data_IF_315129543111
#
_entry.id   IF_315129543111
#
_cell.length_a   1.000
_cell.length_b   1.000
_cell.length_c   1.000
_cell.angle_alpha   90.00
_cell.angle_beta   90.00
_cell.angle_gamma   90.00
#
_symmetry.space_group_name_H-M   'P 1'
#
loop_
_entity.id
_entity.type
_entity.pdbx_description
1 polymer ?
#
# COMPACT_ATOMS: atom_id res chain seq x y z
N UNK A 1 2.87 -10.97 16.46
CA UNK A 1 1.87 -11.56 15.39
C UNK A 1 2.37 -12.60 14.80
N UNK A 2 2.15 -13.98 14.78
CA UNK A 2 2.68 -14.76 13.75
C UNK A 2 1.69 -15.04 12.60
N UNK A 3 1.81 -14.39 11.26
CA UNK A 3 1.18 -15.43 10.07
C UNK A 3 1.92 -16.66 10.14
N UNK A 4 1.17 -17.28 9.58
CA UNK A 4 1.77 -18.48 9.07
C UNK A 4 2.85 -18.53 7.88
N UNK A 5 4.03 -18.54 8.52
CA UNK A 5 4.84 -18.80 7.97
C UNK A 5 4.74 -19.40 6.02
N UNK A 6 4.18 -20.27 5.74
CA UNK A 6 3.38 -20.46 4.20
C UNK A 6 3.09 -19.20 3.17
N UNK A 7 1.99 -18.16 4.15
CA UNK A 7 1.42 -17.62 3.39
C UNK A 7 2.51 -16.59 3.09
N UNK A 8 3.24 -15.90 3.73
CA UNK A 8 4.18 -15.17 3.29
C UNK A 8 4.92 -15.73 2.14
N UNK A 9 5.60 -17.36 2.31
CA UNK A 9 6.68 -17.58 0.76
C UNK A 9 5.78 -17.88 0.01
N UNK A 10 4.32 -18.10 -0.13
CA UNK A 10 3.29 -17.96 -1.09
C UNK A 10 3.00 -16.56 -1.71
N UNK A 11 2.71 -15.66 -1.46
CA UNK A 11 2.89 -14.44 -1.54
C UNK A 11 3.98 -13.28 -2.09
N UNK A 12 5.20 -13.76 -1.32
CA UNK A 12 6.67 -12.88 -1.35
C UNK A 12 7.62 -14.01 -1.95
N UNK A 13 8.19 -14.45 -2.75
CA UNK A 13 8.81 -15.75 -2.86
C UNK A 13 10.49 -15.13 -2.95
N UNK A 14 11.13 -15.77 -2.26
CA UNK A 14 12.70 -15.21 -1.89
C UNK A 14 12.65 -14.02 -1.41
N UNK A 15 11.85 -13.10 -0.73
CA UNK A 15 12.16 -11.79 -0.08
C UNK A 15 12.86 -11.88 0.82
N UNK A 16 14.34 -10.66 0.38
CA UNK A 16 15.37 -10.11 0.89
C UNK A 16 15.30 -9.14 1.80
N UNK A 17 16.43 -8.83 2.53
CA UNK A 17 16.59 -7.52 3.24
C UNK A 17 16.34 -6.43 2.54
N UNK A 18 17.07 -5.83 1.12
CA UNK A 18 16.79 -5.13 0.47
C UNK A 18 15.71 -4.66 -0.12
N UNK A 19 14.39 -5.77 -0.28
CA UNK A 19 13.05 -6.05 -0.91
C UNK A 19 12.39 -4.48 0.02
N UNK A 20 11.84 -3.91 -1.23
CA UNK A 20 10.83 -2.31 -1.14
C UNK A 20 9.54 -2.89 -1.73
N UNK A 21 8.11 -2.39 -0.77
CA UNK A 21 6.94 -2.31 -1.18
C UNK A 21 6.69 -1.38 -2.02
N UNK A 22 5.98 -1.20 -3.07
CA UNK A 22 5.41 0.30 -3.64
C UNK A 22 3.80 -0.73 -3.95
N UNK A 23 3.21 0.24 -3.50
CA UNK A 23 1.33 0.78 -3.71
C UNK A 23 0.85 1.88 -4.52
N UNK A 24 0.58 1.36 -5.45
CA UNK A 24 -0.21 2.30 -6.24
C UNK A 24 -1.65 2.59 -6.33
N UNK A 25 -1.60 3.92 -5.79
CA UNK A 25 -3.34 4.15 -5.02
C UNK A 25 -3.94 5.73 -6.23
N UNK A 26 -5.02 5.43 -6.81
CA UNK A 26 -5.72 5.74 -7.98
C UNK A 26 -7.17 6.23 -7.87
N UNK A 27 -7.00 6.15 -6.61
CA UNK A 27 -8.82 6.17 -5.78
C UNK A 27 -9.03 6.69 -4.81
N UNK A 28 -10.48 7.08 -3.92
CA UNK A 28 -9.93 7.36 -2.75
C UNK A 28 -10.37 6.70 -1.74
N UNK A 29 -9.60 6.41 -1.21
CA UNK A 29 -8.97 5.45 0.27
C UNK A 29 -8.18 4.00 -0.97
N UNK A 30 -8.17 4.02 -2.02
CA UNK A 30 -8.23 2.80 -3.16
C UNK A 30 -6.65 2.42 -1.81
N UNK A 31 -6.10 2.23 -1.35
CA UNK A 31 -4.58 1.26 -0.66
C UNK A 31 -5.15 0.88 1.05
N UNK A 32 -6.51 1.04 1.07
CA UNK A 32 -7.05 0.06 1.84
C UNK A 32 -7.56 -1.19 1.46
N UNK A 33 -8.06 -1.57 0.24
CA UNK A 33 -7.98 -2.42 -0.66
C UNK A 33 -6.82 -3.76 -0.51
N UNK A 34 -5.44 -3.48 -0.54
CA UNK A 34 -4.36 -4.05 -0.45
C UNK A 34 -3.70 -4.08 1.13
N UNK A 35 -4.51 -3.84 2.37
CA UNK A 35 -4.20 -4.26 3.81
C UNK A 35 -3.46 -5.40 4.17
N UNK A 36 -3.84 -6.75 3.76
CA UNK A 36 -3.65 -7.65 4.16
C UNK A 36 -1.97 -7.84 3.20
N UNK A 37 -2.33 -7.68 1.81
CA UNK A 37 -0.99 -8.15 1.24
C UNK A 37 0.27 -6.60 1.60
N UNK A 38 -0.35 -5.65 1.97
CA UNK A 38 0.52 -4.89 2.79
C UNK A 38 1.35 -4.97 3.97
N UNK A 39 0.34 -5.86 4.73
CA UNK A 39 0.85 -6.34 6.35
C UNK A 39 1.21 -7.16 5.58
N UNK A 40 1.69 -8.30 5.35
CA UNK A 40 2.09 -9.81 4.76
C UNK A 40 3.45 -9.28 4.38
N UNK A 41 3.77 -7.92 3.49
CA UNK A 41 5.21 -7.00 2.81
C UNK A 41 5.81 -7.00 3.83
N UNK A 42 4.88 -5.92 4.96
CA UNK A 42 5.50 -5.82 6.39
C UNK A 42 5.89 -7.18 7.54
N UNK A 43 5.51 -7.62 7.52
CA UNK A 43 5.88 -9.18 8.30
C UNK A 43 7.23 -9.19 7.12
N UNK A 44 7.20 -9.71 6.02
CA UNK A 44 7.85 -10.21 5.64
C UNK A 44 9.68 -9.58 5.69
N UNK A 45 9.29 -8.27 5.73
CA UNK A 45 10.57 -7.44 6.32
C UNK A 45 11.23 -7.08 7.73
N UNK A 46 9.91 -7.50 8.47
CA UNK A 46 10.82 -7.95 9.48
C UNK A 46 11.65 -9.20 10.03
N UNK A 47 10.50 -10.41 9.68
CA UNK A 47 11.09 -11.20 9.88
C UNK A 47 12.13 -12.20 8.78
N UNK A 48 12.89 -11.51 7.77
CA UNK A 48 14.19 -11.10 7.22
C UNK A 48 14.86 -11.02 7.75
N UNK A 49 14.90 -10.08 8.93
CA UNK A 49 16.05 -9.83 9.55
C UNK A 49 15.13 -8.76 10.88
N UNK A 50 15.22 -9.80 12.13
CA UNK A 50 15.09 -9.77 13.37
C UNK A 50 15.39 -8.79 13.82
N UNK A 51 16.94 -8.63 13.56
CA UNK A 51 17.10 -7.30 14.81
C UNK A 51 16.79 -5.57 14.31
N UNK A 52 15.64 -5.63 13.07
CA UNK A 52 14.89 -4.34 12.54
C UNK A 52 13.81 -4.27 14.13
N UNK A 53 13.41 -5.71 14.51
CA UNK A 53 12.77 -5.51 15.23
C UNK A 53 13.09 -5.27 17.16
N UNK A 54 14.57 -5.47 17.50
CA UNK A 54 14.87 -5.81 18.60
C UNK A 54 15.75 -4.50 18.86
N UNK A 55 16.94 -4.42 17.64
CA UNK A 55 18.31 -3.34 18.02
C UNK A 55 18.13 -2.07 17.52
N UNK A 56 17.02 -1.84 16.60
CA UNK A 56 16.80 -0.33 15.84
C UNK A 56 15.82 -0.19 15.37
N UNK A 57 15.05 1.13 15.84
CA UNK A 57 13.15 1.33 15.07
C UNK A 57 13.71 1.60 13.15
N UNK A 58 14.23 0.78 12.93
CA UNK A 58 13.74 0.68 11.34
C UNK A 58 12.59 0.01 10.57
N UNK A 59 11.49 1.17 9.95
CA UNK A 59 10.44 0.68 9.76
C UNK A 59 10.53 0.40 8.06
N UNK A 60 9.67 -0.36 7.95
CA UNK A 60 9.50 -1.41 5.97
C UNK A 60 9.64 -0.28 5.16
N UNK A 61 10.21 -0.55 4.20
CA UNK A 61 10.53 0.10 3.08
C UNK A 61 9.52 0.23 2.15
N UNK A 62 8.54 0.61 2.85
CA UNK A 62 7.34 0.32 2.11
C UNK A 62 6.90 2.01 1.51
N UNK A 63 6.20 1.71 0.37
CA UNK A 63 5.61 3.29 -0.72
C UNK A 63 4.25 3.51 -0.82
N UNK A 64 3.62 4.48 -1.09
CA UNK A 64 2.18 4.68 -1.84
C UNK A 64 2.82 5.63 -2.74
N UNK A 65 2.08 5.47 -3.83
CA UNK A 65 1.98 6.11 -5.33
C UNK A 65 0.97 6.55 -5.55
N UNK A 66 0.19 8.00 -5.65
CA UNK A 66 -0.79 8.69 -5.58
C UNK A 66 -0.83 9.57 -6.96
N UNK A 67 -1.86 8.80 -7.73
CA UNK A 67 -1.79 8.98 -9.29
C UNK A 67 -2.65 10.20 -9.28
N UNK A 68 -2.20 11.45 -10.29
CA UNK A 68 -2.84 12.69 -10.40
C UNK A 68 -3.10 13.13 -9.07
N UNK A 69 -3.23 12.93 -7.99
CA UNK A 69 -3.95 13.25 -6.95
C UNK A 69 -3.88 12.81 -5.34
N UNK A 70 -4.17 13.30 -4.29
CA UNK A 70 -4.27 12.79 -2.88
C UNK A 70 -6.18 11.84 -2.85
N UNK A 71 -5.27 11.11 -2.28
CA UNK A 71 -6.42 9.77 -1.95
C UNK A 71 -7.22 9.19 -0.52
N UNK A 72 -6.67 10.33 0.62
CA UNK A 72 -6.74 10.36 1.90
C UNK A 72 -5.08 10.05 2.42
N UNK A 73 -5.20 10.22 3.91
CA UNK A 73 -4.04 9.98 4.23
C UNK A 73 -3.87 8.50 4.47
N UNK A 74 -2.58 7.69 4.09
CA UNK A 74 -2.32 5.95 4.48
C UNK A 74 -0.99 6.22 5.05
N UNK A 75 -0.39 7.22 5.93
CA UNK A 75 0.59 7.24 6.22
C UNK A 75 0.35 6.44 7.63
N UNK A 76 -0.62 5.73 8.29
CA UNK A 76 -0.85 5.01 9.00
C UNK A 76 -0.96 3.71 9.07
N UNK A 77 -0.22 3.52 7.63
CA UNK A 77 0.30 2.05 7.36
C UNK A 77 2.03 2.14 6.89
N UNK A 78 2.29 3.32 8.25
CA UNK A 78 4.18 3.25 7.71
C UNK A 78 4.25 3.94 6.41
N UNK A 79 3.65 4.48 5.20
CA UNK A 79 3.61 5.64 4.42
C UNK A 79 4.27 6.76 5.14
N UNK A 80 5.69 6.34 5.62
CA UNK A 80 6.08 7.52 6.59
C UNK A 80 7.74 7.48 6.61
N UNK A 81 8.65 8.76 6.38
CA UNK A 81 8.27 9.97 6.48
C UNK A 81 7.55 10.66 4.80
N UNK A 82 7.15 11.72 4.31
CA UNK A 82 6.28 12.02 3.61
C UNK A 82 6.70 11.57 2.55
N UNK A 83 8.06 11.58 1.93
CA UNK A 83 8.52 11.12 0.51
C UNK A 83 8.09 9.93 0.64
N UNK A 84 7.62 8.64 1.38
CA UNK A 84 7.31 7.37 1.22
C UNK A 84 5.41 7.31 0.87
N UNK A 85 4.59 8.25 0.71
CA UNK A 85 3.41 8.84 0.60
C UNK A 85 3.94 9.83 -0.24
N UNK A 86 3.78 9.35 -2.02
CA UNK A 86 3.82 10.21 -2.96
C UNK A 86 2.77 10.63 -3.88
N UNK A 87 2.70 11.81 -3.92
CA UNK A 87 1.71 12.72 -4.60
C UNK A 87 2.24 13.07 -5.94
N UNK A 88 1.75 12.26 -6.98
CA UNK A 88 2.59 12.24 -8.04
C UNK A 88 1.05 13.31 -8.80
N UNK A 89 1.44 14.25 -9.05
CA UNK A 89 0.32 15.51 -10.16
C UNK A 89 0.10 15.22 -11.47
N UNK A 90 0.37 14.02 -11.68
CA UNK A 90 0.41 13.24 -13.59
C UNK A 90 0.10 12.29 -13.60
N UNK A 91 -0.96 11.81 -14.70
CA UNK A 91 -1.50 10.81 -15.00
C UNK A 91 -0.39 9.95 -16.31
N UNK A 92 0.75 10.77 -16.29
CA UNK A 92 1.83 10.23 -16.89
C UNK A 92 2.45 9.10 -16.87
N UNK A 93 2.12 8.02 -17.27
CA UNK A 93 2.75 6.81 -16.74
C UNK A 93 4.37 6.38 -17.12
N UNK A 94 4.47 7.46 -17.40
CA UNK A 94 6.42 7.86 -17.97
C UNK A 94 6.38 8.04 -15.96
N UNK A 95 6.32 9.51 -15.97
CA UNK A 95 6.49 10.16 -14.50
C UNK A 95 6.49 8.97 -13.42
N UNK A 96 5.34 8.75 -13.36
CA UNK A 96 4.98 7.32 -12.44
C UNK A 96 6.06 6.07 -12.60
N UNK A 97 5.93 5.78 -13.55
CA UNK A 97 7.08 4.66 -13.86
C UNK A 97 8.84 5.41 -12.89
N UNK A 98 8.78 6.32 -13.26
CA UNK A 98 9.85 6.94 -13.08
C UNK A 98 10.68 7.27 -11.27
N UNK A 99 9.45 7.27 -10.46
CA UNK A 99 8.63 7.37 -9.17
C UNK A 99 8.82 6.13 -8.48
N UNK A 100 8.28 5.17 -9.41
CA UNK A 100 8.69 3.66 -9.00
C UNK A 100 10.65 3.42 -8.77
N UNK A 101 10.81 3.45 -10.12
CA UNK A 101 12.24 2.85 -10.35
C UNK A 101 13.44 3.84 -9.07
N UNK A 102 13.08 5.38 -9.29
CA UNK A 102 13.50 6.14 -8.12
C UNK A 102 13.75 5.22 -6.86
N UNK A 103 12.69 4.74 -6.67
CA UNK A 103 12.19 4.53 -5.24
C UNK A 103 12.80 2.92 -4.50
N UNK A 104 13.68 2.40 -6.26
CA UNK A 104 13.96 1.20 -5.94
C UNK A 104 12.80 -0.29 -5.85
N UNK A 105 11.38 0.03 -6.21
CA UNK A 105 10.84 -1.13 -6.07
C UNK A 105 11.24 -2.14 -6.36
N UNK A 106 10.93 -3.47 -5.52
CA UNK A 106 11.09 -4.97 -6.36
C UNK A 106 9.65 -5.75 -5.93
N UNK A 107 8.93 -5.02 -5.17
CA UNK A 107 7.48 -5.42 -4.93
C UNK A 107 6.73 -4.85 -4.80
N UNK A 108 5.55 -4.92 -6.31
CA UNK A 108 4.85 -3.71 -7.04
C UNK A 108 2.73 -4.17 -6.89
N UNK A 109 2.26 -3.31 -6.70
CA UNK A 109 0.91 -3.90 -6.20
C UNK A 109 0.41 -2.22 -7.06
N UNK A 110 -0.51 -2.86 -7.84
CA UNK A 110 -1.19 -1.95 -8.77
C UNK A 110 -3.17 -1.83 -9.01
N UNK A 111 -3.64 -0.93 -9.33
CA UNK A 111 -5.25 -1.23 -9.07
C UNK A 111 -5.68 -1.60 -10.54
N UNK A 112 -6.49 -2.82 -10.34
CA UNK A 112 -7.20 -3.70 -11.36
C UNK A 112 -7.98 -2.56 -12.57
N UNK A 113 -6.82 -2.10 -13.16
CA UNK A 113 -7.53 -1.01 -14.42
C UNK A 113 -7.60 -1.81 -15.71
N UNK A 114 -7.74 -1.72 -16.54
CA UNK A 114 -7.92 -2.10 -17.84
C UNK A 114 -6.14 -2.16 -18.47
N UNK A 115 -5.87 -3.38 -19.24
CA UNK A 115 -4.28 -2.84 -19.67
C UNK A 115 -4.70 -1.74 -21.37
N UNK A 116 -3.08 -1.16 -21.11
CA UNK A 116 -3.36 -0.60 -22.31
C UNK A 116 -1.52 -0.64 -22.76
N UNK A 117 -1.63 -0.76 -23.84
CA UNK A 117 -0.24 -0.22 -24.58
C UNK A 117 0.16 0.92 -24.49
N UNK A 118 1.51 0.80 -23.89
CA UNK A 118 2.20 2.18 -24.05
C UNK A 118 3.75 1.76 -24.13
N UNK A 119 4.10 2.82 -24.81
CA UNK A 119 5.99 2.91 -24.62
C UNK A 119 6.69 4.27 -23.53
N UNK A 120 7.43 3.57 -22.97
CA UNK A 120 7.84 4.39 -21.61
C UNK A 120 9.40 4.85 -22.42
N UNK A 121 10.10 5.75 -21.12
CA UNK A 121 11.09 5.91 -21.99
C UNK A 121 12.05 4.84 -22.22
N UNK A 122 13.22 5.12 -22.99
CA UNK A 122 14.21 3.94 -23.16
C UNK A 122 14.68 3.67 -22.00
N UNK A 123 15.33 2.42 -21.52
CA UNK A 123 15.61 2.00 -20.46
C UNK A 123 14.75 1.77 -18.87
N UNK A 124 13.95 2.89 -18.80
CA UNK A 124 13.04 2.57 -17.76
C UNK A 124 12.30 1.77 -17.53
N UNK A 125 11.75 0.84 -18.74
CA UNK A 125 11.03 -0.08 -18.39
C UNK A 125 12.29 -1.67 -18.16
N UNK A 126 12.97 -1.74 -18.90
CA UNK A 126 14.49 -2.83 -18.52
C UNK A 126 14.46 -2.61 -17.21
N UNK A 127 14.41 -1.14 -16.46
CA UNK A 127 15.23 -1.50 -14.95
C UNK A 127 14.00 -1.90 -14.22
N UNK A 128 12.46 -1.70 -14.51
CA UNK A 128 11.79 -2.64 -13.96
C UNK A 128 11.55 -3.74 -14.06
N UNK A 129 12.01 -4.09 -15.16
CA UNK A 129 12.12 -5.80 -15.74
C UNK A 129 12.96 -6.61 -14.84
N UNK A 130 14.35 -5.64 -14.31
CA UNK A 130 15.21 -6.30 -13.67
C UNK A 130 15.25 -6.44 -12.24
N UNK A 131 14.35 -5.73 -11.82
CA UNK A 131 13.90 -5.12 -10.34
C UNK A 131 13.26 -6.10 -9.65
N UNK A 132 11.79 -5.65 -10.17
CA UNK A 132 10.58 -5.87 -9.57
C UNK A 132 10.62 -7.33 -9.87
N UNK A 133 10.57 -8.27 -8.35
CA UNK A 133 10.71 -9.78 -8.06
C UNK A 133 8.95 -10.23 -8.55
N UNK A 134 8.18 -9.41 -8.27
CA UNK A 134 6.77 -9.61 -8.20
C UNK A 134 5.90 -8.89 -8.65
N UNK A 135 4.94 -8.81 -8.73
CA UNK A 135 3.61 -7.52 -9.02
C UNK A 135 2.53 -8.36 -8.83
N UNK A 136 1.60 -7.72 -8.67
CA UNK A 136 0.41 -7.73 -8.21
C UNK A 136 -0.61 -6.77 -8.53
N UNK A 137 -2.12 -7.52 -8.79
CA UNK A 137 -3.28 -6.79 -9.19
C UNK A 137 -4.04 -6.58 -8.19
N UNK A 138 -4.41 -5.45 -7.63
CA UNK A 138 -5.21 -5.38 -6.42
C UNK A 138 -6.50 -4.82 -6.67
N UNK A 139 -7.65 -4.25 -5.79
CA UNK A 139 -8.79 -3.60 -6.42
C UNK A 139 -9.11 -2.86 -4.64
N UNK A 140 -9.70 -1.32 -4.63
CA UNK A 140 -9.76 -0.58 -3.58
C UNK A 140 -10.80 -1.23 -2.75
N UNK A 141 -11.96 -1.78 -3.22
CA UNK A 141 -12.87 -2.84 -2.71
C UNK A 141 -12.22 -3.94 -1.93
N UNK A 142 -11.26 -4.24 -1.86
CA UNK A 142 -10.26 -5.71 -1.66
C UNK A 142 -11.06 -7.07 -2.27
N UNK A 143 -11.29 -7.21 -3.65
CA UNK A 143 -11.92 -8.14 -4.04
C UNK A 143 -11.54 -7.65 -5.83
N UNK A 144 -10.87 -8.39 -6.14
CA UNK A 144 -10.48 -8.55 -7.86
C UNK A 144 -11.19 -9.97 -8.19
N UNK A 145 -11.37 -9.55 -9.17
CA UNK A 145 -12.03 -10.59 -10.39
C UNK A 145 -10.77 -11.75 -10.78
N UNK A 146 -10.98 -13.08 -10.68
CA UNK A 146 -10.52 -14.18 -11.00
C UNK A 146 -8.64 -13.79 -10.43
N UNK A 147 -9.11 -13.76 -8.63
CA UNK A 147 -7.82 -13.95 -7.16
C UNK A 147 -7.38 -15.21 -7.23
N UNK A 148 -6.03 -15.47 -7.59
CA UNK A 148 -5.52 -16.61 -7.25
C UNK A 148 -4.61 -16.36 -5.87
N UNK A 149 -4.68 -15.19 -5.21
CA UNK A 149 -4.25 -15.18 -4.10
C UNK A 149 -5.34 -14.66 -3.28
N UNK A 150 -6.03 -15.63 -2.16
CA UNK A 150 -6.79 -14.90 -0.46
C UNK A 150 -5.96 -14.90 0.23
N UNK A 151 -5.97 -13.83 1.27
CA UNK A 151 -5.44 -13.55 2.22
C UNK A 151 -6.90 -13.01 3.36
N UNK A 152 -6.39 -13.73 4.50
CA UNK A 152 -7.46 -13.56 5.61
C UNK A 152 -6.48 -12.70 6.88
N UNK A 153 -7.42 -12.19 7.28
CA UNK A 153 -6.60 -11.50 8.83
C UNK A 153 -7.09 -12.67 9.69
N UNK A 154 -5.80 -12.84 10.74
CA UNK A 154 -5.98 -13.77 11.67
C UNK A 154 -6.62 -13.14 13.11
N UNK A 155 -6.42 -12.09 13.83
CA UNK A 155 -7.05 -11.16 14.32
C UNK A 155 -7.47 -9.87 14.10
N UNK A 156 -8.99 -9.29 15.18
CA UNK A 156 -9.00 -8.29 14.86
C UNK A 156 -8.21 -6.94 14.13
N UNK A 157 -7.27 -7.14 15.13
CA UNK A 157 -6.47 -6.26 15.23
C UNK A 157 -5.71 -5.96 14.00
N UNK A 158 -5.68 -6.95 12.85
CA UNK A 158 -5.27 -6.32 11.29
C UNK A 158 -6.62 -4.97 10.91
N UNK A 159 -7.49 -4.95 11.28
CA UNK A 159 -8.40 -3.58 10.92
C UNK A 159 -8.08 -2.52 11.97
N UNK A 160 -6.92 -2.33 12.43
CA UNK A 160 -6.16 -1.05 12.78
C UNK A 160 -5.84 -0.40 12.21
N UNK A 161 -5.17 -0.64 10.83
CA UNK A 161 -4.58 0.09 10.17
C UNK A 161 -5.59 1.03 9.09
N UNK A 162 -6.58 0.29 9.35
CA UNK A 162 -7.89 0.78 7.85
C UNK A 162 -8.41 1.39 8.78
N UNK A 163 -9.14 1.09 10.07
CA UNK A 163 -9.69 2.27 10.87
C UNK A 163 -9.22 3.81 11.21
N UNK A 164 -7.61 3.46 11.20
CA UNK A 164 -7.10 4.69 11.23
C UNK A 164 -7.45 5.62 9.96
N UNK A 165 -6.78 5.03 9.17
CA UNK A 165 -6.84 5.24 7.52
C UNK A 165 -8.31 6.04 7.39
N UNK A 166 -9.12 5.04 7.57
CA UNK A 166 -10.79 6.20 7.36
C UNK A 166 -11.41 7.17 8.29
N UNK A 167 -9.97 7.44 9.51
CA UNK A 167 -10.41 8.51 10.05
C UNK A 167 -8.99 8.91 10.95
N UNK A 168 -8.25 9.31 9.83
CA UNK A 168 -7.06 9.61 10.85
C UNK A 168 -6.99 10.95 12.39
N UNK A 169 -7.77 12.08 12.22
CA UNK A 169 -7.65 12.76 12.69
C UNK A 169 -8.60 12.48 14.65
N UNK A 170 -9.42 11.46 14.00
CA UNK A 170 -10.29 11.38 15.04
C UNK A 170 -10.04 9.94 15.89
N UNK A 171 -9.14 9.58 15.33
CA UNK A 171 -7.93 8.21 16.23
C UNK A 171 -6.53 8.76 16.12
N UNK A 172 -5.93 9.85 16.70
CA UNK A 172 -4.76 10.67 16.62
C UNK A 172 -4.64 10.40 18.27
N UNK A 173 -3.87 9.24 18.38
CA UNK A 173 -3.81 8.89 20.15
C UNK A 173 -2.88 10.67 21.01
N UNK A 174 -3.63 10.66 21.82
CA UNK A 174 -3.50 11.44 22.89
C UNK A 174 -2.37 11.27 23.59
N UNK A 175 -1.74 9.82 23.80
CA UNK A 175 -0.40 9.36 23.94
C UNK A 175 0.59 10.16 23.05
N UNK A 176 1.91 10.85 23.38
CA UNK A 176 2.64 11.34 22.43
C UNK A 176 3.83 10.49 22.86
N UNK A 177 4.10 9.36 23.64
CA UNK A 177 4.69 8.44 24.07
C UNK A 177 4.43 6.97 23.98
N UNK A 178 5.10 6.15 22.89
CA UNK A 178 4.82 5.00 22.86
C UNK A 178 5.63 3.97 24.61
N UNK A 179 4.60 3.59 24.99
CA UNK A 179 4.25 2.42 26.15
C UNK A 179 5.42 1.68 26.17
N UNK A 180 6.03 0.67 25.42
CA UNK A 180 6.85 -0.11 25.03
C UNK A 180 8.51 0.19 25.23
N UNK A 181 8.26 1.88 24.54
CA UNK A 181 9.86 2.00 24.02
C UNK A 181 9.85 3.38 24.81
N UNK A 182 9.57 4.20 25.67
CA UNK A 182 9.51 5.39 26.40
C UNK A 182 9.81 6.47 25.10
N UNK A 183 9.84 6.03 23.90
CA UNK A 183 9.79 7.39 22.89
C UNK A 183 9.09 7.67 22.16
N UNK A 184 9.41 9.37 21.76
CA UNK A 184 8.00 9.72 21.03
C UNK A 184 7.38 8.68 19.61
N UNK A 185 6.16 8.79 19.80
CA UNK A 185 5.64 8.30 18.35
C UNK A 185 5.29 8.95 17.44
N UNK A 186 4.83 8.23 15.88
CA UNK A 186 4.99 9.38 14.92
C UNK A 186 4.17 10.34 14.79
N UNK A 187 2.65 10.08 15.71
CA UNK A 187 1.91 11.07 15.53
C UNK A 187 2.15 12.15 16.83
N UNK A 188 3.15 12.23 17.04
CA UNK A 188 3.29 13.20 17.67
C UNK A 188 4.64 13.82 17.44
N UNK A 189 4.73 13.82 15.89
CA UNK A 189 5.62 14.70 15.33
C UNK A 189 4.35 15.54 14.27
N UNK A 190 5.23 17.22 14.77
CA UNK A 190 3.94 18.06 14.13
C UNK A 190 4.39 18.02 12.23
N UNK A 191 4.97 17.32 11.36
CA UNK A 191 5.18 17.24 10.41
C UNK A 191 4.33 15.70 10.12
N UNK A 192 4.35 14.85 10.53
CA UNK A 192 3.23 13.77 10.46
C UNK A 192 1.51 14.33 10.46
N UNK A 193 1.41 15.17 11.94
CA UNK A 193 0.41 15.45 12.17
C UNK A 193 -0.64 16.76 10.83
N UNK A 194 0.71 17.61 10.11
CA UNK A 194 0.71 18.57 9.10
C UNK A 194 0.39 17.61 7.72
N UNK A 195 1.04 16.37 7.78
CA UNK A 195 0.78 15.67 6.22
C UNK A 195 -0.94 14.78 7.06
N UNK A 196 -1.34 14.56 7.81
CA UNK A 196 -2.35 14.23 7.75
C UNK A 196 -3.33 15.28 7.12
N UNK A 197 -3.32 16.34 8.37
CA UNK A 197 -4.64 17.07 8.62
C UNK A 197 -4.46 18.25 6.77
N UNK A 198 -3.51 18.28 5.65
CA UNK A 198 -3.05 18.31 4.47
C UNK A 198 -4.26 17.43 3.65
N UNK A 199 -3.92 15.93 3.59
CA UNK A 199 -4.25 14.91 3.48
C UNK A 199 -6.29 14.73 3.44
N UNK A 200 -6.80 14.84 4.67
CA UNK A 200 -7.76 15.01 4.90
C UNK A 200 -8.62 15.55 4.10
N UNK A 201 -8.26 16.81 3.53
CA UNK A 201 -9.11 17.88 2.73
C UNK A 201 -8.92 16.86 0.95
N UNK A 202 -8.38 15.73 0.83
CA UNK A 202 -8.82 15.07 -0.48
C UNK A 202 -9.83 14.41 -0.30
N UNK A 203 -10.83 13.69 0.86
CA UNK A 203 -11.75 12.81 0.90
C UNK A 203 -12.89 13.67 1.88
N UNK A 204 -14.21 13.30 1.17
CA UNK A 204 -15.52 13.46 2.29
C UNK A 204 -15.69 12.50 3.33
N UNK A 205 -16.97 12.88 3.80
CA UNK A 205 -17.64 11.87 4.91
C UNK A 205 -18.25 10.80 4.23
N UNK A 206 -19.02 10.97 3.35
CA UNK A 206 -19.53 10.52 1.92
C UNK A 206 -18.44 9.11 1.61
N UNK A 207 -17.31 9.58 1.47
CA UNK A 207 -15.90 8.97 1.10
C UNK A 207 -15.94 7.58 2.16
N UNK A 208 -15.73 8.47 3.06
CA UNK A 208 -15.79 7.26 4.03
C UNK A 208 -16.78 6.29 4.82
N UNK A 209 -17.70 6.97 4.31
CA UNK A 209 -18.99 5.83 4.74
C UNK A 209 -18.90 4.72 3.75
N UNK A 210 -18.75 4.81 2.57
CA UNK A 210 -18.80 4.36 1.40
C UNK A 210 -17.49 3.26 1.28
N UNK A 211 -16.39 3.60 1.75
CA UNK A 211 -15.34 2.89 1.79
C UNK A 211 -15.36 2.20 3.18
N UNK A 212 -15.79 2.35 4.47
CA UNK A 212 -16.31 1.53 5.42
C UNK A 212 -17.33 0.57 4.88
N UNK A 213 -18.43 0.55 4.62
CA UNK A 213 -19.22 -0.27 4.03
C UNK A 213 -19.00 -1.17 3.00
N UNK A 214 -18.40 -0.82 2.20
CA UNK A 214 -17.43 -2.14 0.97
C UNK A 214 -16.19 -2.76 2.04
N UNK A 215 -15.60 -2.38 3.43
CA UNK A 215 -14.36 -3.17 4.29
C UNK A 215 -15.21 -4.10 4.89
N UNK A 216 -16.25 -3.45 5.57
CA UNK A 216 -17.64 -4.56 6.41
C UNK A 216 -18.03 -5.42 5.50
N UNK A 217 -18.36 -5.80 4.51
CA UNK A 217 -18.84 -6.48 3.29
C UNK A 217 -17.58 -7.56 2.79
N UNK A 218 -16.45 -7.43 3.60
CA UNK A 218 -15.76 -8.33 3.27
C UNK A 218 -15.54 -9.54 4.79
N UNK A 219 -16.14 -9.05 5.43
CA UNK A 219 -15.58 -9.92 7.08
C UNK A 219 -16.63 -11.59 6.43
N UNK A 220 -15.87 -12.14 6.94
CA UNK A 220 -15.96 -13.91 6.78
C UNK A 220 -15.84 -14.10 7.97
N UNK A 221 -16.62 -14.78 8.90
CA UNK A 221 -17.04 -14.94 10.59
C UNK A 221 -15.92 -13.48 11.17
N UNK A 222 -16.21 -12.84 11.35
CA UNK A 222 -15.59 -11.39 11.58
C UNK A 222 -14.13 -10.61 11.50
N UNK A 223 -13.99 -11.68 10.09
CA UNK A 223 -12.44 -11.34 9.97
C UNK A 223 -12.46 -10.80 8.69
N UNK A 224 -11.72 -9.61 8.02
CA UNK A 224 -11.64 -9.44 6.50
C UNK A 224 -10.72 -10.31 6.09
N UNK A 225 -11.26 -11.02 4.54
CA UNK A 225 -10.40 -11.58 3.56
C UNK A 225 -10.34 -10.83 2.52
N UNK A 226 -8.81 -10.33 1.91
CA UNK A 226 -8.59 -10.01 0.66
C UNK A 226 -8.21 -10.60 -0.75
N UNK A 227 -8.60 -10.61 -1.78
CA UNK A 227 -8.43 -11.05 -2.87
C UNK A 227 -7.36 -10.29 -3.78
N UNK A 228 -6.15 -11.14 -4.32
CA UNK A 228 -5.27 -10.29 -5.57
C UNK A 228 -5.20 -11.49 -6.32
N UNK A 229 -4.52 -10.75 -7.65
CA UNK A 229 -4.06 -11.51 -8.57
C UNK A 229 -2.38 -11.36 -8.88
N UNK A 230 -1.63 -12.66 -8.94
CA UNK A 230 -0.13 -12.03 -9.50
C UNK A 230 -0.62 -11.60 -10.70
N UNK A 231 0.40 -11.07 -11.14
CA UNK A 231 0.28 -10.67 -12.73
C UNK A 231 2.11 -10.27 -12.44
N UNK A 232 2.46 -10.47 -14.29
CA UNK A 232 3.91 -9.73 -14.77
C UNK A 232 3.98 -8.76 -14.47
N UNK A 233 5.38 -8.19 -14.50
CA UNK A 233 5.69 -7.08 -14.56
C UNK A 233 5.24 -6.36 -15.92
N UNK A 234 5.43 -7.45 -17.28
CA UNK A 234 4.69 -6.61 -18.16
C UNK A 234 3.05 -6.07 -17.73
N UNK A 235 2.34 -6.83 -17.63
CA UNK A 235 0.94 -6.57 -17.21
C UNK A 235 0.68 -5.39 -16.01
N UNK A 236 1.70 -5.61 -15.32
CA UNK A 236 1.61 -4.51 -14.01
C UNK A 236 1.96 -3.20 -14.35
N UNK A 237 2.91 -2.86 -15.36
CA UNK A 237 3.10 -1.64 -16.48
C UNK A 237 2.03 -1.11 -17.42
N UNK A 238 1.25 -2.27 -17.88
CA UNK A 238 0.48 -1.95 -18.84
C UNK A 238 -0.97 -1.37 -18.43
N UNK A 239 -1.03 -1.78 -16.73
CA UNK A 239 -2.26 -1.19 -15.84
C UNK A 239 -1.89 -0.10 -15.56
N UNK A 240 -0.61 -0.07 -15.08
CA UNK A 240 -0.21 1.95 -14.60
C UNK A 240 -0.47 2.57 -15.47
N UNK A 241 -0.54 2.38 -17.17
CA UNK A 241 -0.67 3.13 -18.41
C UNK A 241 -2.17 3.74 -18.09
N UNK A 242 -2.99 2.87 -17.89
CA UNK A 242 -4.48 3.47 -17.67
C UNK A 242 -4.62 4.42 -16.44
N UNK A 243 -3.84 4.67 -15.50
CA UNK A 243 -3.87 5.73 -14.97
C UNK A 243 -4.76 7.23 -15.10
N UNK A 244 -5.38 8.13 -14.44
CA UNK A 244 -6.54 9.04 -14.60
C UNK A 244 -7.39 8.72 -15.86
N UNK A 245 -7.47 7.56 -16.33
CA UNK A 245 -8.81 7.13 -17.30
C UNK A 245 -10.24 6.91 -16.52
N UNK A 246 -11.58 7.06 -16.44
CA UNK A 246 -12.45 6.55 -16.38
C UNK A 246 -13.45 6.23 -17.81
N UNK A 247 -13.04 4.73 -18.21
CA UNK A 247 -14.06 4.60 -19.24
C UNK A 247 -13.41 3.90 -20.35
N UNK A 248 -13.98 3.23 -21.22
CA UNK A 248 -13.52 2.15 -22.02
C UNK A 248 -12.80 2.78 -23.40
N UNK A 249 -11.48 2.92 -23.58
CA UNK A 249 -11.83 3.98 -25.08
C UNK A 249 -12.17 3.17 -26.33
#
# INVERSE_FOLDING_TARGET
MSLCYPEIIHAFPNWHEHDRFGLVIDETFGGIGATHLLQLATTAYYDVKASRRTTVTVYPEIYAFHIGRGYGAHAHYDFWPARREVILKTSDHREILDAINDRGITRLAVPDRPMRDVEHRPKEEDAAFDRIASAFVYNASGRVSDGDLAIAGNDKRTEHNPRQTLRPLAELSQNRISSATGRPIKEADDAFLHWIRERETDVTDDDRVRVQARRDALKIDGLVEETYRRVSVAEALKRLASAGRTGPS
#
